data_IF_829854277432
#
_entry.id   IF_829854277432
#
_cell.length_a   1.000
_cell.length_b   1.000
_cell.length_c   1.000
_cell.angle_alpha   90.00
_cell.angle_beta   90.00
_cell.angle_gamma   90.00
#
_symmetry.space_group_name_H-M   'P 1'
#
loop_
_entity.id
_entity.type
_entity.pdbx_description
1 polymer ?
#
# COMPACT_ATOMS: atom_id res chain seq x y z
N UNK A 1 26.25 -16.11 7.26
CA UNK A 1 24.82 -17.09 7.82
C UNK A 1 24.08 -16.43 9.54
N UNK A 2 23.77 -15.42 9.69
CA UNK A 2 23.13 -14.81 11.15
C UNK A 2 22.18 -15.91 11.53
N UNK A 3 22.62 -16.39 13.48
CA UNK A 3 21.90 -17.95 13.61
C UNK A 3 20.50 -17.42 13.97
N UNK A 4 19.80 -18.35 13.31
CA UNK A 4 17.97 -18.70 13.71
C UNK A 4 18.23 -18.67 14.92
N UNK A 5 16.59 -17.42 15.50
CA UNK A 5 16.43 -17.47 16.59
C UNK A 5 15.52 -18.60 17.08
N UNK A 6 15.78 -19.14 18.50
CA UNK A 6 15.11 -20.56 18.60
C UNK A 6 13.81 -20.42 18.98
N UNK A 7 12.81 -20.75 18.30
CA UNK A 7 11.82 -20.75 18.88
C UNK A 7 11.28 -21.04 20.32
N UNK A 8 10.56 -20.34 21.06
CA UNK A 8 9.97 -20.52 22.25
C UNK A 8 8.99 -21.67 22.71
N UNK A 9 8.39 -21.67 23.51
CA UNK A 9 7.15 -22.46 23.86
C UNK A 9 6.10 -21.82 23.74
N UNK A 10 5.02 -22.38 22.95
CA UNK A 10 3.51 -21.72 22.91
C UNK A 10 3.11 -20.67 24.02
N UNK A 11 2.69 -19.56 24.40
CA UNK A 11 2.32 -19.29 25.00
C UNK A 11 0.90 -18.28 25.08
N UNK A 12 0.22 -17.99 26.00
CA UNK A 12 -0.87 -16.79 25.94
C UNK A 12 -0.61 -15.40 25.81
N UNK A 13 -0.67 -14.72 24.95
CA UNK A 13 -0.43 -13.41 24.77
C UNK A 13 -1.62 -12.74 25.82
N UNK A 14 -1.25 -11.62 26.05
CA UNK A 14 -2.23 -11.18 26.59
C UNK A 14 -3.22 -9.99 25.46
N UNK A 15 -4.51 -10.25 26.03
CA UNK A 15 -5.51 -9.45 25.13
C UNK A 15 -4.54 -8.21 24.36
N UNK A 16 -4.96 -7.55 23.20
CA UNK A 16 -4.33 -6.43 23.22
C UNK A 16 -4.90 -5.22 23.52
N UNK A 17 -4.18 -4.71 24.52
CA UNK A 17 -4.63 -3.14 25.22
C UNK A 17 -4.25 -2.42 24.61
N UNK A 18 -4.11 -1.42 23.19
CA UNK A 18 -4.21 -0.78 22.67
C UNK A 18 -5.26 0.20 22.37
N UNK A 19 -4.96 1.39 22.80
CA UNK A 19 -5.94 2.46 22.51
C UNK A 19 -5.76 3.19 21.77
N UNK A 20 -7.00 3.22 20.49
CA UNK A 20 -6.85 4.33 19.46
C UNK A 20 -7.05 5.40 20.06
N UNK A 21 -6.49 6.95 20.44
CA UNK A 21 -6.60 8.08 20.28
C UNK A 21 -6.83 8.62 18.83
N UNK A 22 -7.75 8.38 18.62
CA UNK A 22 -8.23 9.59 17.57
C UNK A 22 -8.76 10.74 17.79
N UNK A 23 -7.10 11.66 17.85
CA UNK A 23 -7.09 13.35 18.20
C UNK A 23 -8.24 13.82 17.15
N UNK A 24 -9.63 13.81 17.58
CA UNK A 24 -10.50 14.52 16.49
C UNK A 24 -10.22 16.10 17.09
N UNK A 25 -9.93 16.82 15.89
CA UNK A 25 -9.72 18.35 16.44
C UNK A 25 -10.60 18.55 17.00
N UNK A 26 -11.37 19.03 18.70
CA UNK A 26 -12.49 19.67 19.05
C UNK A 26 -12.36 21.18 19.23
N UNK A 27 -13.09 21.79 19.49
CA UNK A 27 -13.70 23.30 19.58
C UNK A 27 -12.82 23.91 18.64
N UNK A 28 -12.71 24.06 17.12
CA UNK A 28 -11.84 24.72 16.15
C UNK A 28 -12.83 25.80 16.11
N UNK A 29 -12.34 26.86 16.04
CA UNK A 29 -13.06 28.54 15.58
C UNK A 29 -12.95 28.38 13.79
N UNK A 30 -13.88 28.97 13.44
CA UNK A 30 -14.12 29.05 12.01
C UNK A 30 -12.79 29.29 11.68
N UNK A 31 -11.96 30.10 11.91
CA UNK A 31 -10.10 30.76 11.55
C UNK A 31 -9.50 29.26 11.39
N UNK A 32 -9.53 28.42 12.55
CA UNK A 32 -8.71 27.14 12.26
C UNK A 32 -9.04 26.18 11.41
N UNK A 33 -11.02 26.27 11.20
CA UNK A 33 -10.90 25.35 9.97
C UNK A 33 -10.70 25.98 8.60
N UNK A 34 -10.79 27.06 8.93
CA UNK A 34 -9.76 27.64 7.32
C UNK A 34 -8.79 27.62 7.14
N UNK A 35 -7.85 27.93 8.41
CA UNK A 35 -6.05 27.60 8.04
C UNK A 35 -5.45 26.13 7.71
N UNK A 36 -6.27 25.29 8.20
CA UNK A 36 -6.49 23.79 7.99
C UNK A 36 -6.78 23.86 6.78
N UNK A 37 -7.99 24.06 5.87
CA UNK A 37 -8.44 23.94 5.18
C UNK A 37 -7.62 24.46 3.74
N UNK A 38 -6.77 25.54 4.04
CA UNK A 38 -5.64 26.17 3.40
C UNK A 38 -4.23 25.82 3.42
N UNK A 39 -4.21 25.09 4.25
CA UNK A 39 -3.07 24.28 4.61
C UNK A 39 -3.01 23.06 4.18
N UNK A 40 -3.99 22.61 4.16
CA UNK A 40 -4.27 21.12 3.39
C UNK A 40 -4.17 21.17 1.90
N UNK A 41 -5.31 22.17 1.56
CA UNK A 41 -4.73 22.27 -0.46
C UNK A 41 -3.44 22.80 -0.71
N UNK A 42 -2.71 23.39 -0.35
CA UNK A 42 -1.43 23.97 -0.24
C UNK A 42 -0.62 22.60 -0.15
N UNK A 43 -0.56 21.92 0.69
CA UNK A 43 0.32 20.51 1.06
C UNK A 43 -0.24 19.50 -0.31
N UNK A 44 -1.28 19.20 -0.56
CA UNK A 44 -1.72 18.56 -0.79
C UNK A 44 -1.85 18.73 -2.43
N UNK A 45 -1.35 20.23 -2.86
CA UNK A 45 -1.10 20.41 -4.99
C UNK A 45 0.61 20.39 -4.53
N UNK A 46 1.33 20.06 -3.30
CA UNK A 46 3.00 19.74 -3.39
C UNK A 46 2.95 18.10 -3.27
N UNK A 47 2.14 17.35 -2.41
CA UNK A 47 2.09 16.27 -2.64
C UNK A 47 2.13 15.23 -4.11
N UNK A 48 1.07 16.09 -4.74
CA UNK A 48 0.18 15.24 -6.19
C UNK A 48 1.60 15.89 -6.75
N UNK A 49 2.42 16.90 -6.88
CA UNK A 49 3.30 17.29 -7.62
C UNK A 49 4.50 16.33 -7.49
N UNK A 50 5.12 16.19 -6.04
CA UNK A 50 5.83 15.59 -5.80
C UNK A 50 5.44 13.55 -6.51
N UNK A 51 4.67 13.10 -5.93
CA UNK A 51 4.16 12.23 -6.59
C UNK A 51 4.05 12.21 -7.74
N UNK A 52 3.71 13.08 -8.78
CA UNK A 52 4.27 12.81 -10.22
C UNK A 52 5.22 12.71 -10.63
N UNK A 53 6.23 13.45 -9.95
CA UNK A 53 7.73 13.00 -10.18
C UNK A 53 8.51 12.12 -9.55
N UNK A 54 7.77 11.55 -8.61
CA UNK A 54 8.16 10.09 -8.10
C UNK A 54 7.59 9.03 -9.12
N UNK A 55 6.76 9.65 -9.68
CA UNK A 55 6.18 8.41 -10.32
C UNK A 55 7.14 8.07 -12.19
N UNK A 56 7.21 9.73 -12.32
CA UNK A 56 8.14 9.36 -13.52
C UNK A 56 9.86 8.84 -13.27
N UNK A 57 10.42 8.83 -12.07
CA UNK A 57 11.53 8.35 -11.72
C UNK A 57 11.52 7.03 -12.23
N UNK A 58 10.35 6.22 -11.83
CA UNK A 58 10.25 4.67 -12.24
C UNK A 58 10.77 3.73 -10.85
N UNK A 59 11.67 2.78 -11.86
CA UNK A 59 12.40 2.05 -10.61
C UNK A 59 14.10 2.85 -11.06
N UNK A 60 14.34 4.07 -11.36
CA UNK A 60 15.46 4.50 -11.35
C UNK A 60 15.58 5.11 -10.22
N UNK A 61 14.78 5.39 -9.22
CA UNK A 61 15.07 6.19 -7.94
C UNK A 61 16.35 5.81 -7.38
N UNK A 62 16.55 7.34 -6.85
CA UNK A 62 18.31 7.12 -6.22
C UNK A 62 18.54 7.71 -4.63
N UNK A 63 18.89 7.83 -4.02
CA UNK A 63 19.29 8.78 -2.95
C UNK A 63 19.40 10.05 -3.85
N UNK A 64 20.18 10.43 -4.69
CA UNK A 64 20.47 12.11 -5.26
C UNK A 64 19.00 12.63 -5.80
N UNK A 65 17.98 11.35 -6.53
CA UNK A 65 16.64 12.19 -7.05
C UNK A 65 15.55 12.63 -5.72
N UNK A 66 15.92 11.21 -5.03
CA UNK A 66 15.41 11.71 -3.23
C UNK A 66 15.62 13.16 -2.63
N UNK A 67 16.78 13.45 -3.27
CA UNK A 67 17.53 14.98 -2.59
C UNK A 67 17.09 15.83 -2.97
N UNK A 68 16.94 15.78 -4.78
CA UNK A 68 16.34 16.88 -5.43
C UNK A 68 15.04 16.97 -5.32
N UNK A 69 14.23 16.05 -5.49
CA UNK A 69 12.79 16.43 -4.85
C UNK A 69 12.71 17.12 -3.63
N UNK A 70 13.32 16.54 -2.79
CA UNK A 70 13.02 17.19 -1.46
C UNK A 70 13.72 19.11 -1.49
N UNK A 71 14.68 19.25 -1.77
CA UNK A 71 15.33 20.63 -2.34
C UNK A 71 14.15 21.36 -3.03
N UNK A 72 13.48 20.41 -3.77
CA UNK A 72 12.68 21.75 -4.93
C UNK A 72 11.68 21.96 -3.75
N UNK A 73 10.81 20.75 -3.19
CA UNK A 73 9.40 21.24 -2.37
C UNK A 73 9.78 21.97 -1.05
N UNK A 74 11.58 22.37 -0.70
CA UNK A 74 11.84 23.05 0.87
C UNK A 74 11.49 24.55 0.54
N UNK A 75 11.73 25.03 -0.46
CA UNK A 75 11.06 26.88 -0.49
C UNK A 75 10.04 27.08 -0.77
N UNK A 76 8.93 25.73 -0.92
CA UNK A 76 7.15 25.81 -1.08
C UNK A 76 6.65 25.35 0.33
N UNK A 77 7.41 25.18 0.97
CA UNK A 77 7.17 24.63 2.61
C UNK A 77 8.46 24.52 3.44
N UNK A 78 8.20 24.11 4.53
CA UNK A 78 8.96 23.34 5.72
C UNK A 78 10.49 22.35 4.97
N UNK A 79 11.18 22.55 5.57
CA UNK A 79 12.59 20.96 5.18
C UNK A 79 11.87 19.74 5.57
N UNK A 80 11.10 19.94 7.11
CA UNK A 80 10.17 18.96 7.63
C UNK A 80 9.26 18.26 6.56
N UNK A 81 8.24 19.42 6.14
CA UNK A 81 7.38 19.08 5.44
C UNK A 81 7.42 18.33 4.19
N UNK A 82 8.86 19.29 3.22
CA UNK A 82 9.05 18.19 2.28
C UNK A 82 9.45 17.34 2.23
N UNK A 83 10.48 16.78 3.50
CA UNK A 83 10.80 15.28 4.07
C UNK A 83 9.67 14.17 4.40
N UNK A 84 8.48 14.94 4.80
CA UNK A 84 7.50 13.95 5.22
C UNK A 84 6.64 13.37 3.64
N UNK A 85 6.46 14.75 2.62
CA UNK A 85 5.98 14.56 1.17
C UNK A 85 6.87 13.61 0.60
N UNK A 86 8.16 13.76 0.33
CA UNK A 86 9.22 12.79 -0.34
C UNK A 86 8.59 11.48 0.09
N UNK A 87 8.73 11.42 1.30
CA UNK A 87 8.52 9.92 1.82
C UNK A 87 7.32 9.16 1.74
N UNK A 88 6.30 10.23 1.75
CA UNK A 88 4.89 9.28 1.85
C UNK A 88 4.69 9.03 0.44
N UNK A 89 5.29 9.99 -0.66
CA UNK A 89 4.83 9.43 -2.24
C UNK A 89 5.75 8.04 -2.31
N UNK A 90 7.04 8.06 -1.60
CA UNK A 90 7.95 7.05 -2.09
C UNK A 90 7.32 5.81 -1.75
N UNK A 91 6.80 5.91 -0.37
CA UNK A 91 5.89 5.02 0.38
C UNK A 91 4.66 3.78 -0.36
N UNK A 92 3.81 5.17 -0.80
CA UNK A 92 2.84 5.04 -1.52
C UNK A 92 3.22 4.39 -3.09
N UNK A 93 4.20 4.56 -3.88
CA UNK A 93 4.22 4.58 -4.85
C UNK A 93 4.77 3.06 -4.79
N UNK A 94 5.64 2.41 -3.82
CA UNK A 94 6.24 1.53 -3.26
C UNK A 94 5.19 0.31 -3.06
N UNK A 95 4.16 0.63 -2.40
CA UNK A 95 3.04 -0.13 -1.63
C UNK A 95 2.04 -0.18 -3.00
N UNK A 96 1.86 0.84 -4.15
CA UNK A 96 0.90 0.78 -5.30
C UNK A 96 1.58 -0.49 -6.40
N UNK A 97 3.15 -0.16 -6.18
CA UNK A 97 3.49 -1.44 -7.07
C UNK A 97 3.70 -2.59 -6.40
N UNK A 98 4.23 -3.27 -5.13
CA UNK A 98 3.30 -4.55 -4.59
C UNK A 98 1.76 -4.86 -4.97
N UNK A 99 1.14 -3.91 -4.29
CA UNK A 99 -0.44 -4.22 -4.61
C UNK A 99 -0.91 -4.94 -6.58
N UNK A 100 -0.29 -3.86 -7.15
CA UNK A 100 -0.46 -3.91 -8.26
C UNK A 100 -0.14 -5.59 -8.96
N UNK A 101 1.23 -5.91 -8.13
CA UNK A 101 1.53 -7.34 -8.30
C UNK A 101 0.66 -8.45 -7.91
N UNK A 102 0.06 -8.24 -6.89
CA UNK A 102 -0.03 -9.58 -6.27
C UNK A 102 -1.50 -9.29 -7.15
N UNK A 103 -2.19 -8.17 -7.26
CA UNK A 103 -3.30 -8.49 -8.43
C UNK A 103 -3.13 -9.20 -9.46
N UNK A 104 -2.01 -8.79 -10.03
CA UNK A 104 -1.78 -9.67 -11.37
C UNK A 104 -1.78 -11.27 -11.38
N UNK A 105 -0.67 -11.69 -9.83
CA UNK A 105 -0.72 -12.57 -9.73
C UNK A 105 -2.10 -13.21 -8.92
N UNK A 106 -2.92 -12.89 -9.00
CA UNK A 106 -4.06 -13.62 -8.39
C UNK A 106 -5.49 -13.75 -9.38
N UNK A 107 -4.75 -12.36 -10.75
CA UNK A 107 -5.96 -12.91 -11.65
C UNK A 107 -5.01 -13.80 -12.40
N UNK A 108 -3.77 -13.98 -12.38
CA UNK A 108 -3.64 -14.99 -13.14
C UNK A 108 -3.36 -16.56 -12.62
N UNK A 109 -3.46 -16.41 -11.27
CA UNK A 109 -3.86 -17.68 -10.25
C UNK A 109 -5.71 -18.07 -10.63
N UNK A 110 -6.69 -17.44 -10.63
CA UNK A 110 -7.98 -17.52 -10.93
C UNK A 110 -7.90 -17.63 -12.34
N UNK A 111 -7.17 -17.18 -13.30
CA UNK A 111 -6.95 -17.76 -15.13
C UNK A 111 -7.02 -19.67 -14.67
N UNK A 112 -5.89 -19.63 -14.20
CA UNK A 112 -5.06 -21.16 -14.27
C UNK A 112 -6.29 -22.32 -13.44
N UNK A 113 -6.76 -21.39 -12.72
CA UNK A 113 -8.08 -22.37 -12.37
C UNK A 113 -9.18 -22.20 -13.00
N UNK A 114 -9.33 -21.46 -13.53
CA UNK A 114 -10.72 -21.55 -14.45
C UNK A 114 -9.96 -22.66 -15.67
N UNK A 115 -9.59 -22.33 -16.13
CA UNK A 115 -8.68 -23.05 -17.28
C UNK A 115 -8.85 -24.84 -16.54
N UNK A 116 -8.29 -25.01 -15.65
CA UNK A 116 -7.83 -26.26 -15.35
C UNK A 116 -9.23 -27.03 -14.48
N UNK A 117 -10.12 -26.54 -14.67
CA UNK A 117 -11.62 -26.81 -14.54
C UNK A 117 -11.84 -26.83 -14.88
N UNK A 118 -12.27 -26.32 -16.29
CA UNK A 118 -12.65 -26.38 -18.01
C UNK A 118 -11.95 -27.69 -18.79
N UNK A 119 -11.34 -28.08 -18.14
CA UNK A 119 -9.92 -29.38 -18.72
C UNK A 119 -10.48 -30.49 -18.20
N UNK A 120 -11.42 -30.32 -16.67
CA UNK A 120 -11.78 -31.78 -16.21
C UNK A 120 -13.18 -32.05 -16.82
N UNK A 121 -13.53 -33.53 -16.79
CA UNK A 121 -15.38 -33.47 -17.05
C UNK A 121 -15.52 -33.11 -16.09
N UNK A 122 -17.27 -32.86 -16.13
CA UNK A 122 -18.32 -32.17 -15.09
C UNK A 122 -18.61 -32.96 -13.92
N UNK A 123 -18.80 -32.75 -12.84
CA UNK A 123 -18.61 -32.86 -11.56
C UNK A 123 -17.31 -33.64 -11.16
N UNK A 124 -16.67 -34.15 -12.31
CA UNK A 124 -14.97 -34.21 -11.57
C UNK A 124 -14.49 -34.03 -10.07
N UNK A 125 -14.33 -34.59 -9.16
CA UNK A 125 -13.83 -34.53 -7.85
C UNK A 125 -12.09 -33.93 -8.05
N UNK A 126 -12.08 -32.72 -7.43
CA UNK A 126 -10.49 -32.14 -7.15
C UNK A 126 -9.99 -32.83 -6.20
N UNK A 127 -8.45 -33.04 -5.80
CA UNK A 127 -8.12 -33.66 -5.24
C UNK A 127 -6.91 -32.38 -4.09
N UNK A 128 -6.89 -33.23 -2.98
CA UNK A 128 -6.05 -31.74 -1.94
C UNK A 128 -6.85 -30.15 -1.93
N UNK A 129 -5.91 -29.59 -2.75
CA UNK A 129 -6.16 -28.05 -2.83
C UNK A 129 -6.24 -27.78 -4.15
N UNK A 130 -6.53 -28.94 -5.15
CA UNK A 130 -6.46 -28.75 -6.54
C UNK A 130 -8.22 -28.80 -6.58
N UNK A 131 -9.27 -27.81 -7.17
CA UNK A 131 -10.16 -27.76 -7.44
C UNK A 131 -10.65 -28.79 -8.54
N UNK A 132 -11.85 -29.17 -8.71
CA UNK A 132 -12.49 -30.18 -9.67
C UNK A 132 -13.53 -29.42 -10.78
N UNK A 133 -13.50 -30.31 -11.71
CA UNK A 133 -14.43 -29.92 -12.87
C UNK A 133 -16.10 -28.93 -12.54
N UNK A 134 -16.42 -28.34 -13.15
CA UNK A 134 -17.63 -27.54 -12.87
C UNK A 134 -18.89 -28.49 -12.62
N UNK A 135 -19.95 -28.17 -11.80
CA UNK A 135 -21.02 -28.94 -11.45
C UNK A 135 -22.23 -29.42 -12.79
N UNK A 136 -21.88 -28.22 -13.38
CA UNK A 136 -22.64 -28.24 -14.49
C UNK A 136 -22.45 -27.44 -15.96
N UNK A 137 -22.75 -28.02 -17.06
CA UNK A 137 -22.10 -26.95 -18.10
C UNK A 137 -23.10 -25.13 -17.78
N UNK A 138 -23.57 -24.80 -17.00
CA UNK A 138 -24.56 -23.42 -16.52
C UNK A 138 -23.33 -23.02 -15.72
N UNK A 139 -23.07 -23.54 -14.93
CA UNK A 139 -22.41 -22.81 -13.95
C UNK A 139 -20.70 -21.97 -14.14
#
# INVERSE_FOLDING_TARGET
>A
MGGLRKLGASFVVSGPSGVSVRTRLKQLSPADEEVLRLVGAHLGSLASRDLKARCRDALAHDAGRWAARKRELTPASSSRWAGAITKASHDQWALSRRCRLTHIQSLEAGIGTIRHRLSLPLREKGSGRVPGGYRSRRE
#
